data_IF_809392784879
#
_entry.id   IF_809392784879
#
_cell.length_a   1.000
_cell.length_b   1.000
_cell.length_c   1.000
_cell.angle_alpha   90.00
_cell.angle_beta   90.00
_cell.angle_gamma   90.00
#
_symmetry.space_group_name_H-M   'P 1'
#
loop_
_entity.id
_entity.type
_entity.pdbx_description
1 polymer ?
#
# COMPACT_ATOMS: atom_id res chain seq x y z
N UNK A 1 0.42 24.53 1.64
CA UNK A 1 -0.50 23.54 2.55
C UNK A 1 0.38 22.72 2.83
N UNK A 2 0.76 22.01 4.25
CA UNK A 2 1.07 20.75 4.20
C UNK A 2 0.31 19.67 4.15
N UNK A 3 0.87 18.33 3.26
CA UNK A 3 0.00 17.47 2.84
C UNK A 3 0.78 16.14 3.45
N UNK A 4 -0.44 15.07 3.48
CA UNK A 4 0.23 14.05 4.20
C UNK A 4 -0.04 12.94 2.99
N UNK A 5 0.85 11.66 3.12
CA UNK A 5 0.86 11.02 2.15
C UNK A 5 1.14 10.04 2.38
N UNK A 6 0.12 8.84 2.61
CA UNK A 6 0.08 7.33 2.68
C UNK A 6 0.31 6.47 1.72
N UNK A 7 1.23 5.69 1.80
CA UNK A 7 1.53 4.57 0.94
C UNK A 7 1.13 3.37 1.89
N UNK A 8 0.37 2.86 1.02
CA UNK A 8 0.02 1.27 1.39
C UNK A 8 0.77 0.48 0.50
N UNK A 9 1.40 -0.72 1.11
CA UNK A 9 2.64 -1.23 0.27
C UNK A 9 2.60 -2.98 1.21
N UNK A 10 1.55 -3.47 1.26
CA UNK A 10 1.27 -4.79 1.37
C UNK A 10 2.62 -5.98 -0.04
N UNK A 11 2.93 -6.47 0.87
CA UNK A 11 3.71 -7.57 -0.66
C UNK A 11 3.21 -7.86 -1.66
N UNK A 12 4.40 -7.93 -2.31
CA UNK A 12 3.99 -7.92 -3.66
C UNK A 12 3.23 -9.26 -4.10
N UNK A 13 3.43 -10.69 -3.09
CA UNK A 13 2.17 -11.59 -3.18
C UNK A 13 1.57 -11.38 -3.00
N UNK A 14 1.02 -10.96 -1.68
CA UNK A 14 -0.33 -10.34 -1.46
C UNK A 14 -1.02 -9.60 -2.34
N UNK A 15 -0.71 -8.42 -2.94
CA UNK A 15 -1.03 -7.78 -3.89
C UNK A 15 -1.34 -8.68 -5.45
N UNK A 16 -0.43 -9.53 -5.68
CA UNK A 16 -0.49 -10.82 -6.68
C UNK A 16 -2.09 -11.09 -6.50
N UNK A 17 -1.95 -11.62 -4.96
CA UNK A 17 -3.51 -13.05 -4.73
C UNK A 17 -4.78 -11.89 -4.88
N UNK A 18 -4.31 -10.56 -4.22
CA UNK A 18 -5.63 -10.20 -4.29
C UNK A 18 -5.93 -9.34 -5.23
N UNK A 19 -5.08 -8.68 -6.21
CA UNK A 19 -5.43 -8.68 -7.57
C UNK A 19 -5.70 -9.69 -8.56
N UNK A 20 -5.48 -10.57 -8.51
CA UNK A 20 -6.39 -12.26 -9.56
C UNK A 20 -7.74 -12.48 -8.61
N UNK A 21 -7.69 -12.19 -7.42
CA UNK A 21 -9.09 -13.00 -6.51
C UNK A 21 -10.06 -11.70 -6.93
N UNK A 22 -9.83 -10.33 -7.93
CA UNK A 22 -10.88 -9.53 -7.87
C UNK A 22 -12.11 -10.13 -8.89
N UNK A 23 -13.43 -9.56 -8.73
CA UNK A 23 -14.56 -10.21 -9.15
C UNK A 23 -14.75 -9.46 -10.69
N UNK A 24 -14.25 -8.32 -10.49
CA UNK A 24 -14.27 -7.54 -11.82
C UNK A 24 -12.47 -6.80 -11.61
N UNK A 25 -12.20 -6.54 -13.23
CA UNK A 25 -11.00 -5.77 -13.39
C UNK A 25 -9.85 -7.42 -12.42
N UNK A 26 -9.92 -8.65 -12.56
CA UNK A 26 -8.97 -9.19 -11.97
C UNK A 26 -7.58 -9.09 -12.85
N UNK A 27 -6.35 -8.89 -12.38
CA UNK A 27 -5.17 -8.42 -13.42
C UNK A 27 -4.46 -10.31 -12.99
N UNK A 28 -4.36 -10.87 -14.21
CA UNK A 28 -3.94 -12.22 -14.70
C UNK A 28 -2.45 -12.28 -14.93
N UNK A 29 -2.15 -11.56 -15.57
CA UNK A 29 -0.78 -11.12 -16.33
C UNK A 29 0.14 -9.89 -15.42
N UNK A 30 0.43 -10.58 -14.52
CA UNK A 30 1.47 -9.56 -13.49
C UNK A 30 3.08 -9.46 -13.82
N UNK A 31 3.10 -9.93 -15.10
CA UNK A 31 4.60 -9.35 -15.26
C UNK A 31 5.64 -8.23 -15.30
N UNK A 32 4.61 -7.64 -15.67
CA UNK A 32 4.85 -6.08 -15.58
C UNK A 32 4.75 -5.03 -14.69
N UNK A 33 3.68 -5.70 -13.69
CA UNK A 33 3.26 -4.91 -12.33
C UNK A 33 4.85 -5.82 -11.05
N UNK A 34 5.63 -6.72 -11.48
CA UNK A 34 6.76 -7.04 -10.81
C UNK A 34 7.29 -5.94 -10.65
N UNK A 35 8.05 -5.95 -11.85
CA UNK A 35 9.25 -4.39 -11.54
C UNK A 35 8.17 -3.21 -11.81
N UNK A 36 7.11 -2.42 -12.04
CA UNK A 36 6.41 -1.91 -11.52
C UNK A 36 6.45 -1.37 -10.30
N UNK A 37 6.72 -2.71 -9.16
CA UNK A 37 6.18 -2.76 -7.47
C UNK A 37 7.48 -2.56 -6.99
N UNK A 38 8.53 -2.92 -7.70
CA UNK A 38 10.17 -2.62 -6.80
C UNK A 38 10.49 -1.17 -7.08
N UNK A 39 9.70 -0.09 -7.73
CA UNK A 39 9.96 1.59 -7.53
C UNK A 39 8.94 1.88 -5.95
N UNK A 40 8.08 1.10 -5.15
CA UNK A 40 7.47 1.44 -4.13
C UNK A 40 8.32 1.02 -2.82
N UNK A 41 9.49 -0.23 -3.15
CA UNK A 41 10.66 -0.55 -2.47
C UNK A 41 11.59 0.49 -2.33
N UNK A 42 12.03 1.51 -3.22
CA UNK A 42 13.00 2.21 -3.29
C UNK A 42 12.53 3.53 -2.72
N UNK A 43 11.29 3.79 -2.50
CA UNK A 43 11.00 5.13 -2.29
C UNK A 43 11.25 5.51 -0.74
N UNK A 44 11.41 6.76 -0.47
CA UNK A 44 11.62 7.15 0.79
C UNK A 44 10.64 7.42 1.70
N UNK A 45 9.15 7.58 1.37
CA UNK A 45 7.90 7.61 1.97
C UNK A 45 8.15 6.13 3.13
N UNK A 46 8.17 6.07 3.89
CA UNK A 46 7.53 4.95 5.41
C UNK A 46 6.22 4.15 4.72
N UNK A 47 6.21 3.07 4.39
CA UNK A 47 5.10 2.63 4.13
C UNK A 47 4.41 1.78 5.39
N UNK A 48 2.98 2.04 5.14
CA UNK A 48 2.36 0.56 5.91
C UNK A 48 2.51 -0.75 5.07
N UNK A 49 2.97 -1.22 5.78
CA UNK A 49 3.37 -3.12 5.03
C UNK A 49 2.13 -4.11 5.99
N UNK A 50 1.34 -4.12 6.02
CA UNK A 50 0.93 -5.04 6.66
C UNK A 50 -0.08 -5.92 5.70
N UNK A 51 0.13 -7.08 5.54
CA UNK A 51 0.01 -8.15 4.50
C UNK A 51 -1.15 -8.93 5.30
N UNK A 52 -1.61 -8.58 6.67
CA UNK A 52 -2.68 -9.63 7.01
C UNK A 52 -3.71 -8.50 7.71
N UNK A 53 -3.75 -7.32 7.84
CA UNK A 53 -4.70 -6.41 7.99
C UNK A 53 -5.73 -6.50 6.89
N UNK A 54 -6.81 -6.54 7.96
CA UNK A 54 -8.23 -6.17 7.32
C UNK A 54 -8.53 -4.58 7.31
N UNK A 55 -9.68 -4.33 6.58
CA UNK A 55 -9.51 -2.91 5.60
C UNK A 55 -9.80 -1.93 7.05
N UNK A 56 -10.99 -2.29 8.02
CA UNK A 56 -10.95 -1.58 9.39
C UNK A 56 -9.86 -2.03 10.24
N UNK A 57 -8.67 -2.58 10.55
CA UNK A 57 -7.94 -2.43 10.66
C UNK A 57 -6.60 -1.44 10.56
N UNK A 58 -6.77 -1.51 8.85
CA UNK A 58 -5.72 -0.90 8.10
C UNK A 58 -6.11 1.02 8.47
N UNK A 59 -7.57 0.99 8.41
CA UNK A 59 -7.92 2.57 8.36
C UNK A 59 -8.10 3.02 9.54
N UNK A 60 -8.38 2.35 10.56
CA UNK A 60 -6.94 2.76 12.14
C UNK A 60 -5.68 2.68 12.38
N UNK A 61 -4.81 2.34 11.52
CA UNK A 61 -3.74 2.34 11.94
C UNK A 61 -3.12 4.37 10.90
N UNK A 62 -4.26 3.77 9.58
CA UNK A 62 -4.04 5.22 8.60
C UNK A 62 -4.46 6.92 9.71
N UNK A 63 -5.61 6.60 10.53
CA UNK A 63 -6.33 7.48 10.56
C UNK A 63 -4.78 8.30 12.54
N UNK A 64 -4.79 6.73 12.89
CA UNK A 64 -3.58 7.25 14.17
C UNK A 64 -2.41 8.23 13.67
N UNK A 65 -1.67 7.41 12.37
CA UNK A 65 -0.70 7.85 11.82
C UNK A 65 -0.86 9.42 11.25
N UNK A 66 -2.02 9.68 10.64
CA UNK A 66 -2.41 11.03 10.45
C UNK A 66 -2.82 12.05 11.51
N UNK A 67 -3.02 11.43 12.31
CA UNK A 67 -3.04 11.99 13.85
C UNK A 67 -1.84 12.45 14.18
N UNK A 68 -0.86 11.46 14.47
CA UNK A 68 0.36 12.14 14.99
C UNK A 68 1.52 12.55 14.07
N UNK A 69 0.87 13.24 12.55
CA UNK A 69 1.71 13.60 11.76
C UNK A 69 3.02 12.61 11.10
N UNK A 70 2.58 11.46 11.19
CA UNK A 70 3.98 10.66 10.88
C UNK A 70 3.53 10.86 9.14
N UNK A 71 2.66 10.81 8.55
CA UNK A 71 2.64 11.14 7.08
C UNK A 71 3.24 12.02 6.53
N UNK A 72 3.15 13.25 7.07
CA UNK A 72 3.84 14.66 6.78
C UNK A 72 4.79 14.63 5.64
N UNK A 73 4.77 15.24 4.71
CA UNK A 73 5.86 15.61 3.83
C UNK A 73 6.62 16.86 4.50
N UNK A 74 7.76 17.07 4.36
CA UNK A 74 8.63 18.26 4.51
C UNK A 74 8.35 18.99 3.84
#
# INVERSE_FOLDING_TARGET
MPFDFVLLRPSLQVCIERAASRKEGAITDNAMLKNFYAHFEEGTVEPICDDNADPASLARQVADGLTNGRFRIP
#
